data_IF_460414400383
#
_entry.id   IF_460414400383
#
_cell.length_a   1.000
_cell.length_b   1.000
_cell.length_c   1.000
_cell.angle_alpha   90.00
_cell.angle_beta   90.00
_cell.angle_gamma   90.00
#
_symmetry.space_group_name_H-M   'P 1'
#
loop_
_entity.id
_entity.type
_entity.pdbx_description
1 polymer ?
#
# COMPACT_ATOMS: atom_id res chain seq x y z
N UNK A 1 -9.52 32.22 9.39
CA UNK A 1 -10.09 31.55 10.35
C UNK A 1 -9.20 30.16 10.93
N UNK A 2 -8.66 30.63 11.60
CA UNK A 2 -7.27 29.45 11.73
C UNK A 2 -8.14 28.01 13.14
N UNK A 3 -8.62 27.50 12.44
CA UNK A 3 -9.35 26.26 13.18
C UNK A 3 -7.64 25.31 14.00
N UNK A 4 -7.55 26.46 14.94
CA UNK A 4 -6.50 25.72 15.55
C UNK A 4 -6.48 24.32 16.45
N UNK A 5 -6.79 23.24 15.93
CA UNK A 5 -6.93 21.83 16.59
C UNK A 5 -5.88 21.70 17.16
N UNK A 6 -6.05 21.32 18.51
CA UNK A 6 -5.37 20.28 19.48
C UNK A 6 -4.57 19.31 19.02
N UNK A 7 -3.16 19.46 19.13
CA UNK A 7 -2.29 18.04 18.59
C UNK A 7 -1.60 18.62 19.76
N UNK A 8 -0.82 17.35 19.67
CA UNK A 8 0.35 17.17 20.56
C UNK A 8 0.88 18.02 20.48
N UNK A 9 2.43 18.07 21.92
CA UNK A 9 3.58 18.81 21.51
C UNK A 9 4.65 18.14 20.53
N UNK A 10 5.02 16.73 20.41
CA UNK A 10 5.43 15.85 19.31
C UNK A 10 4.90 15.81 17.74
N UNK A 11 3.72 15.97 17.38
CA UNK A 11 3.01 16.29 16.50
C UNK A 11 3.89 17.50 15.87
N UNK A 12 3.14 18.42 16.61
CA UNK A 12 3.49 19.65 16.47
C UNK A 12 5.42 20.22 16.24
N UNK A 13 5.94 19.84 16.74
CA UNK A 13 7.05 19.31 16.49
C UNK A 13 7.67 18.72 15.19
N UNK A 14 6.97 17.63 15.13
CA UNK A 14 7.28 16.49 13.87
C UNK A 14 6.72 17.87 12.15
N UNK A 15 5.73 18.14 12.51
CA UNK A 15 5.06 19.20 11.33
C UNK A 15 5.77 20.41 11.24
N UNK A 16 6.77 21.03 11.93
CA UNK A 16 7.42 21.89 12.22
C UNK A 16 8.96 21.96 11.54
N UNK A 17 9.34 21.21 12.29
CA UNK A 17 10.08 19.77 11.13
C UNK A 17 10.26 19.34 9.69
N UNK A 18 9.12 19.07 9.50
CA UNK A 18 8.62 18.96 7.48
C UNK A 18 8.53 20.21 6.97
N UNK A 19 7.69 21.45 7.53
CA UNK A 19 7.55 22.65 7.18
C UNK A 19 8.96 23.41 6.72
N UNK A 20 10.10 22.97 7.50
CA UNK A 20 11.48 23.69 7.61
C UNK A 20 11.95 22.77 6.70
N UNK A 21 11.75 21.34 6.59
CA UNK A 21 12.92 20.78 5.44
C UNK A 21 12.43 20.91 4.21
N UNK A 22 10.90 21.25 3.71
CA UNK A 22 10.11 21.74 2.81
C UNK A 22 10.52 22.86 2.44
N UNK A 23 10.26 24.36 3.31
CA UNK A 23 9.98 25.23 3.13
C UNK A 23 8.96 25.45 2.48
N UNK A 24 7.43 25.05 2.95
CA UNK A 24 6.25 25.22 3.07
C UNK A 24 5.39 24.66 4.26
N UNK A 25 4.11 25.35 4.00
CA UNK A 25 2.99 24.95 5.41
C UNK A 25 2.33 23.79 4.64
N UNK A 26 2.07 23.42 5.77
CA UNK A 26 0.96 21.69 6.27
C UNK A 26 -0.60 22.81 6.65
N UNK A 27 -1.05 22.32 5.86
CA UNK A 27 -3.00 22.60 6.16
C UNK A 27 -3.81 21.34 6.82
N UNK A 28 -4.01 21.48 7.77
CA UNK A 28 -4.58 20.40 8.38
C UNK A 28 -6.39 20.71 8.18
N UNK A 29 -6.65 19.68 7.75
CA UNK A 29 -8.32 19.89 7.73
C UNK A 29 -9.42 18.76 7.94
N UNK A 30 -9.87 19.14 9.16
CA UNK A 30 -11.28 17.78 9.73
C UNK A 30 -12.32 18.25 8.88
N UNK A 31 -12.42 16.60 8.01
CA UNK A 31 -13.27 16.37 7.22
C UNK A 31 -14.00 15.15 7.63
N UNK A 32 -15.84 14.84 7.56
CA UNK A 32 -16.90 14.32 8.07
C UNK A 32 -16.55 12.83 7.21
N UNK A 33 -16.20 13.02 5.88
CA UNK A 33 -15.97 12.19 4.81
C UNK A 33 -14.48 11.67 4.57
N UNK A 34 -13.49 11.83 5.52
CA UNK A 34 -12.28 11.49 5.62
C UNK A 34 -12.05 10.29 5.63
N UNK A 35 -11.53 9.19 4.95
CA UNK A 35 -11.27 8.02 5.00
C UNK A 35 -10.55 7.70 6.57
N UNK A 36 -10.47 6.27 7.30
CA UNK A 36 -9.91 6.38 8.51
C UNK A 36 -8.24 6.72 7.94
N UNK A 37 -7.92 6.43 6.95
CA UNK A 37 -6.19 6.74 6.82
C UNK A 37 -5.82 8.12 6.29
N UNK A 38 -6.94 8.85 6.31
CA UNK A 38 -6.48 10.23 5.95
C UNK A 38 -6.28 10.43 4.81
N UNK A 39 -6.00 11.66 4.61
CA UNK A 39 -6.38 11.99 2.83
C UNK A 39 -4.94 12.83 2.94
N UNK A 40 -4.03 12.62 2.33
CA UNK A 40 -2.77 13.98 1.76
C UNK A 40 -3.07 14.59 0.49
N UNK A 41 -3.11 15.51 0.47
CA UNK A 41 -3.23 16.36 -0.74
C UNK A 41 -1.49 16.84 -1.01
N UNK A 42 -0.86 16.78 -1.70
CA UNK A 42 0.35 17.60 -2.10
C UNK A 42 0.77 17.71 -3.07
N UNK A 43 1.29 19.28 -3.08
CA UNK A 43 1.51 20.14 -4.05
C UNK A 43 2.63 19.39 -5.10
N UNK A 44 3.25 17.82 -4.91
CA UNK A 44 4.27 17.24 -5.75
C UNK A 44 3.38 16.51 -6.65
N UNK A 45 2.62 15.75 -5.78
CA UNK A 45 1.50 14.68 -6.57
C UNK A 45 0.66 15.65 -7.15
N UNK A 46 -0.09 16.36 -6.86
CA UNK A 46 -0.83 16.41 -7.31
C UNK A 46 -1.31 18.21 -8.18
N UNK A 47 -0.13 18.85 -7.76
CA UNK A 47 0.57 20.32 -8.92
C UNK A 47 -0.51 20.97 -8.22
N UNK A 48 -1.17 20.86 -6.17
CA UNK A 48 -1.88 21.65 -5.90
C UNK A 48 -1.20 22.93 -5.30
N UNK A 49 -1.42 24.02 -4.99
CA UNK A 49 -1.10 25.16 -4.35
C UNK A 49 -0.70 24.78 -2.89
N UNK A 50 -1.21 24.06 -2.12
CA UNK A 50 -1.08 23.68 -0.43
C UNK A 50 -0.98 22.48 -0.56
N UNK A 51 -0.21 21.93 0.64
CA UNK A 51 -0.22 21.08 0.94
C UNK A 51 -1.13 20.89 2.67
N UNK A 52 -2.16 19.46 2.30
CA UNK A 52 -3.21 19.46 3.35
C UNK A 52 -3.79 18.37 3.25
N UNK A 53 -3.75 18.03 4.71
CA UNK A 53 -3.55 16.65 5.15
C UNK A 53 -5.26 16.89 6.18
N UNK A 54 -6.04 16.17 5.30
CA UNK A 54 -7.46 15.67 5.88
C UNK A 54 -7.24 14.25 6.65
N UNK A 55 -8.29 14.53 7.55
CA UNK A 55 -8.73 13.56 8.75
C UNK A 55 -9.98 13.23 8.85
N UNK A 56 -10.54 12.36 9.83
CA UNK A 56 -11.96 12.24 10.29
C UNK A 56 -11.88 12.88 11.31
N UNK A 57 -13.23 13.23 11.37
CA UNK A 57 -14.01 13.41 13.03
C UNK A 57 -14.16 12.62 13.82
N UNK A 58 -14.39 10.91 13.38
CA UNK A 58 -14.36 9.83 14.03
C UNK A 58 -12.77 9.58 14.62
N UNK A 59 -11.61 10.30 14.57
CA UNK A 59 -10.47 10.10 15.29
C UNK A 59 -10.31 11.27 15.77
N UNK A 60 -10.26 11.39 17.50
CA UNK A 60 -9.89 11.79 18.19
C UNK A 60 -8.57 11.10 19.42
N UNK A 61 -8.16 12.30 20.11
CA UNK A 61 -6.84 12.31 20.66
C UNK A 61 -5.56 11.63 20.01
N UNK A 62 -4.92 10.98 21.08
CA UNK A 62 -3.36 10.49 19.66
C UNK A 62 -4.10 9.62 18.67
N UNK A 63 -5.18 9.10 18.60
CA UNK A 63 -5.62 8.38 17.00
C UNK A 63 -5.75 9.37 16.04
N UNK A 64 -5.88 10.48 16.19
CA UNK A 64 -5.66 11.45 15.33
C UNK A 64 -4.35 12.20 14.89
N UNK A 65 -3.93 12.30 16.10
CA UNK A 65 -2.43 12.83 15.79
C UNK A 65 -1.44 11.70 15.09
N UNK A 66 -2.01 10.51 15.31
CA UNK A 66 -0.97 9.68 14.70
C UNK A 66 -1.33 9.47 13.11
N UNK A 67 -2.50 9.79 12.32
CA UNK A 67 -2.75 9.46 11.36
C UNK A 67 -1.96 10.96 10.29
N UNK A 68 -2.47 12.01 11.13
CA UNK A 68 -1.59 12.81 10.70
C UNK A 68 -0.71 13.14 10.41
N UNK A 69 0.08 12.47 11.46
CA UNK A 69 1.66 11.70 11.66
C UNK A 69 1.93 11.20 10.34
N UNK A 70 1.53 9.80 10.15
CA UNK A 70 1.91 9.09 9.01
C UNK A 70 1.97 9.55 7.54
N UNK A 71 0.55 10.87 7.46
CA UNK A 71 0.61 11.15 6.05
C UNK A 71 1.47 12.62 5.76
N UNK A 72 2.14 13.32 6.96
CA UNK A 72 3.40 14.53 7.05
C UNK A 72 4.20 13.76 6.95
N UNK A 73 4.43 12.14 7.36
CA UNK A 73 6.19 11.63 6.78
C UNK A 73 6.02 11.20 5.29
N UNK A 74 4.47 11.14 4.76
CA UNK A 74 4.60 10.73 3.00
C UNK A 74 4.86 11.82 2.50
N UNK A 75 4.27 12.87 3.14
CA UNK A 75 4.50 14.62 2.56
C UNK A 75 6.14 14.65 2.25
N UNK A 76 6.92 14.75 3.74
CA UNK A 76 7.83 14.87 3.75
C UNK A 76 8.97 14.23 2.75
N UNK A 77 9.01 12.39 2.37
CA UNK A 77 9.59 11.37 1.58
C UNK A 77 9.04 12.51 0.35
N UNK A 78 8.00 12.37 -0.39
CA UNK A 78 7.84 12.56 -1.33
C UNK A 78 8.37 14.18 -1.93
N UNK A 79 7.98 15.32 -0.84
CA UNK A 79 8.86 16.25 -1.05
C UNK A 79 10.16 16.54 -1.03
N UNK A 80 11.07 15.74 -0.38
CA UNK A 80 12.38 15.52 -0.08
C UNK A 80 13.16 14.66 -1.46
N UNK A 81 12.46 14.03 -2.19
CA UNK A 81 12.41 13.30 -3.60
C UNK A 81 12.09 14.22 -4.66
N UNK A 82 10.98 15.16 -4.72
CA UNK A 82 11.34 16.71 -5.52
C UNK A 82 12.14 17.72 -5.61
N UNK A 83 12.24 17.72 -4.55
CA UNK A 83 13.34 18.27 -4.29
C UNK A 83 15.02 18.18 -4.80
N UNK A 84 14.76 16.80 -4.89
CA UNK A 84 16.33 15.98 -5.42
C UNK A 84 15.91 15.72 -6.72
N UNK A 85 14.99 16.18 -7.61
CA UNK A 85 14.10 15.84 -8.83
C UNK A 85 14.08 14.25 -9.02
N UNK A 86 14.06 13.97 -8.20
CA UNK A 86 13.95 12.08 -8.15
C UNK A 86 12.22 11.53 -8.18
N UNK A 87 11.68 12.25 -7.84
CA UNK A 87 9.81 12.01 -7.40
C UNK A 87 9.33 11.81 -8.57
N UNK A 88 8.80 10.48 -8.54
CA UNK A 88 8.38 10.00 -9.68
C UNK A 88 6.82 8.89 -8.38
N UNK A 89 5.95 9.32 -9.58
CA UNK A 89 4.75 7.68 -9.38
C UNK A 89 4.38 6.54 -10.30
N UNK A 90 3.90 5.79 -9.48
CA UNK A 90 3.27 4.64 -10.51
C UNK A 90 2.59 5.01 -10.85
N UNK A 91 2.79 4.94 -12.62
CA UNK A 91 1.45 5.09 -13.80
C UNK A 91 1.47 4.12 -14.71
N UNK A 92 0.48 4.62 -15.62
CA UNK A 92 0.20 3.24 -16.53
C UNK A 92 -0.57 3.79 -17.92
N UNK A 93 -0.53 3.47 -18.87
CA UNK A 93 -0.80 4.13 -20.26
C UNK A 93 -2.17 2.52 -20.94
N UNK A 94 -2.33 2.68 -21.90
CA UNK A 94 -2.88 1.83 -22.65
C UNK A 94 -2.14 0.60 -22.98
N UNK A 95 -1.15 0.75 -23.13
CA UNK A 95 -0.57 -0.73 -23.48
C UNK A 95 -0.16 -1.62 -22.25
N UNK A 96 0.05 -0.60 -21.04
CA UNK A 96 0.62 -1.26 -19.82
C UNK A 96 -1.07 -1.97 -19.54
N UNK A 97 -2.13 -1.34 -19.72
CA UNK A 97 -3.09 -1.90 -19.52
C UNK A 97 -3.69 -2.93 -20.07
N UNK A 98 -4.18 -3.03 -21.41
CA UNK A 98 -3.90 -3.78 -22.30
C UNK A 98 -3.17 -5.34 -22.11
N UNK A 99 -1.86 -4.72 -21.96
CA UNK A 99 -0.60 -6.49 -21.48
C UNK A 99 -1.74 -6.75 -19.72
N UNK A 100 -1.70 -6.20 -19.07
CA UNK A 100 -2.13 -6.51 -18.13
C UNK A 100 -3.52 -7.29 -17.87
N UNK A 101 -4.40 -6.66 -18.07
CA UNK A 101 -5.92 -7.27 -18.89
C UNK A 101 -6.04 -8.27 -19.55
N UNK A 102 -5.05 -8.54 -20.86
CA UNK A 102 -4.63 -9.98 -20.79
C UNK A 102 -3.93 -10.92 -19.98
N UNK A 103 -3.11 -10.59 -19.69
CA UNK A 103 -2.50 -11.84 -18.55
C UNK A 103 -3.49 -12.04 -17.65
N UNK A 104 -4.24 -11.45 -16.55
CA UNK A 104 -5.39 -11.65 -16.15
C UNK A 104 -6.51 -12.63 -16.84
N UNK A 105 -7.18 -12.34 -17.88
CA UNK A 105 -7.93 -12.81 -18.26
C UNK A 105 -7.51 -14.27 -18.81
N UNK A 106 -6.17 -14.35 -18.96
CA UNK A 106 -5.55 -16.12 -19.28
C UNK A 106 -5.53 -15.85 -17.85
N UNK A 107 -5.13 -15.52 -17.03
CA UNK A 107 -5.32 -16.25 -15.42
C UNK A 107 -7.06 -16.87 -14.78
N UNK A 108 -8.13 -16.34 -15.02
CA UNK A 108 -9.04 -16.56 -15.22
C UNK A 108 -9.54 -18.04 -16.27
N UNK A 109 -9.13 -17.71 -17.30
CA UNK A 109 -9.39 -19.04 -18.22
C UNK A 109 -8.13 -20.24 -17.60
N UNK A 110 -7.86 -20.28 -16.75
CA UNK A 110 -6.41 -21.24 -16.18
C UNK A 110 -6.79 -22.08 -14.70
N UNK A 111 -7.25 -21.16 -13.83
CA UNK A 111 -8.01 -21.42 -12.26
C UNK A 111 -9.17 -22.13 -12.51
N UNK A 112 -9.28 -22.93 -11.85
CA UNK A 112 -10.77 -23.75 -11.58
C UNK A 112 -11.59 -23.12 -10.86
N UNK A 113 -12.07 -22.44 -10.87
CA UNK A 113 -12.71 -21.65 -9.80
C UNK A 113 -13.31 -20.63 -10.58
N UNK A 114 -12.65 -19.48 -11.34
CA UNK A 114 -13.09 -18.80 -12.31
C UNK A 114 -13.11 -18.82 -13.97
N UNK A 115 -12.68 -20.15 -13.94
CA UNK A 115 -12.63 -20.49 -15.83
C UNK A 115 -14.29 -20.58 -16.22
N UNK A 116 -15.42 -20.92 -15.27
CA UNK A 116 -16.72 -21.35 -15.34
C UNK A 116 -17.60 -19.64 -15.08
N UNK A 117 -17.08 -18.70 -15.33
CA UNK A 117 -17.62 -17.33 -14.44
C UNK A 117 -18.01 -17.12 -15.84
N UNK A 118 -19.92 -16.46 -15.90
CA UNK A 118 -20.09 -15.66 -17.01
C UNK A 118 -18.76 -14.89 -17.71
N UNK A 119 -19.14 -14.60 -18.89
CA UNK A 119 -18.05 -14.11 -19.73
C UNK A 119 -18.40 -12.29 -19.71
N UNK A 120 -18.86 -11.71 -18.95
CA UNK A 120 -19.82 -10.74 -18.38
C UNK A 120 -18.80 -10.47 -16.67
N UNK A 121 -19.12 -11.32 -16.28
CA UNK A 121 -18.25 -11.49 -14.94
C UNK A 121 -16.68 -11.36 -15.19
N UNK A 122 -16.04 -12.15 -16.31
CA UNK A 122 -14.32 -11.95 -16.83
C UNK A 122 -14.32 -10.60 -17.38
N UNK A 123 -14.83 -10.11 -18.08
CA UNK A 123 -14.43 -8.74 -18.55
C UNK A 123 -14.72 -7.50 -17.58
N UNK A 124 -15.65 -7.65 -16.27
CA UNK A 124 -15.18 -6.59 -15.38
C UNK A 124 -14.25 -7.14 -14.40
N UNK A 125 -14.02 -8.39 -14.23
CA UNK A 125 -13.15 -8.69 -13.31
C UNK A 125 -11.47 -8.27 -13.44
N UNK A 126 -10.91 -8.06 -14.55
CA UNK A 126 -9.74 -7.95 -15.52
C UNK A 126 -9.08 -6.57 -14.78
N UNK A 127 -10.10 -5.35 -15.62
CA UNK A 127 -9.86 -4.15 -15.24
C UNK A 127 -9.94 -4.07 -13.61
N UNK A 128 -11.01 -4.72 -12.95
CA UNK A 128 -10.64 -4.41 -11.43
C UNK A 128 -9.27 -4.98 -11.10
N UNK A 129 -9.05 -5.88 -11.33
CA UNK A 129 -7.80 -6.46 -10.75
C UNK A 129 -6.51 -6.04 -11.13
N UNK A 130 -6.73 -5.16 -11.88
CA UNK A 130 -5.45 -4.48 -12.79
C UNK A 130 -5.43 -2.96 -11.61
N UNK A 131 -6.77 -2.59 -11.63
CA UNK A 131 -6.59 -1.38 -10.88
C UNK A 131 -6.23 -1.34 -9.45
N UNK A 132 -6.73 -2.26 -8.72
CA UNK A 132 -6.63 -2.92 -7.65
C UNK A 132 -5.41 -2.78 -6.84
N UNK A 133 -4.22 -4.01 -7.76
CA UNK A 133 -3.03 -3.79 -7.63
C UNK A 133 -2.57 -2.48 -7.76
N UNK A 134 -2.47 -1.41 -8.62
CA UNK A 134 -1.99 -0.23 -8.79
C UNK A 134 -2.36 0.76 -7.53
N UNK A 135 -3.48 0.69 -7.13
CA UNK A 135 -3.80 1.31 -5.61
C UNK A 135 -3.30 0.68 -4.45
N UNK A 136 -3.24 -0.75 -4.68
CA UNK A 136 -2.71 -1.16 -3.72
C UNK A 136 -1.11 -1.00 -3.29
N UNK A 137 -0.12 -0.84 -4.70
CA UNK A 137 1.11 -0.97 -4.46
C UNK A 137 1.35 0.52 -4.12
N UNK A 138 0.80 1.36 -5.00
CA UNK A 138 1.32 2.64 -5.13
C UNK A 138 1.31 3.79 -3.72
N UNK A 139 0.85 2.88 -2.97
CA UNK A 139 0.68 3.40 -1.56
C UNK A 139 0.70 2.65 -0.25
N UNK A 140 0.89 1.47 -0.80
CA UNK A 140 1.42 0.60 0.29
C UNK A 140 2.65 0.67 1.23
N UNK A 141 3.81 0.70 0.11
CA UNK A 141 5.41 0.72 0.61
C UNK A 141 5.67 2.47 1.23
N UNK A 142 5.00 2.76 0.94
CA UNK A 142 4.88 4.41 1.81
C UNK A 142 4.20 4.61 2.77
N UNK A 143 3.51 3.75 3.53
CA UNK A 143 2.30 3.47 4.33
C UNK A 143 3.34 2.97 5.31
N UNK A 144 4.09 1.70 4.69
CA UNK A 144 5.05 0.31 5.95
C UNK A 144 5.93 2.08 6.49
N UNK A 145 6.82 2.54 5.11
CA UNK A 145 7.98 3.38 5.27
C UNK A 145 7.51 4.34 6.43
N UNK A 146 6.31 5.50 6.46
CA UNK A 146 5.87 6.17 7.44
C UNK A 146 5.54 5.54 8.43
N UNK A 147 5.18 4.26 8.60
CA UNK A 147 5.08 3.79 10.10
C UNK A 147 5.93 3.12 11.06
N UNK A 148 7.36 2.98 9.86
CA UNK A 148 8.09 2.62 10.50
C UNK A 148 9.24 4.06 11.23
N UNK A 149 8.94 5.14 10.48
CA UNK A 149 9.39 6.08 10.86
C UNK A 149 9.12 6.59 12.08
N UNK A 150 7.55 6.96 11.74
CA UNK A 150 6.80 7.34 12.80
C UNK A 150 7.18 6.94 14.15
N UNK A 151 6.82 5.34 14.07
CA UNK A 151 7.36 5.07 15.57
C UNK A 151 8.52 4.71 15.79
N UNK A 152 9.56 5.39 15.49
CA UNK A 152 10.69 6.41 15.88
C UNK A 152 10.75 7.38 16.09
N UNK A 153 9.85 8.85 15.45
CA UNK A 153 9.72 9.88 15.50
C UNK A 153 9.15 10.17 16.76
N UNK A 154 7.95 9.85 16.66
CA UNK A 154 6.89 10.35 17.54
C UNK A 154 6.87 8.75 18.21
N UNK A 155 7.22 8.61 19.69
CA UNK A 155 7.24 7.07 19.98
C UNK A 155 5.53 7.18 21.13
N UNK A 156 5.30 8.47 21.45
CA UNK A 156 4.67 8.84 22.47
C UNK A 156 3.32 8.36 21.59
N UNK A 157 3.13 8.28 20.30
CA UNK A 157 2.09 7.75 19.58
C UNK A 157 1.66 6.10 19.12
N UNK A 158 2.62 5.66 19.68
CA UNK A 158 2.97 4.03 19.45
C UNK A 158 1.58 3.23 20.21
N UNK A 159 0.61 3.28 20.75
CA UNK A 159 -0.71 2.71 21.24
C UNK A 159 -1.30 2.83 20.14
N UNK A 160 -1.51 4.02 19.98
CA UNK A 160 -2.20 4.92 18.59
C UNK A 160 -2.24 4.09 17.61
N UNK A 161 -0.53 4.26 16.88
CA UNK A 161 -0.27 3.33 15.74
C UNK A 161 -0.77 1.97 16.10
N UNK A 162 -0.32 0.99 17.16
CA UNK A 162 -0.66 -0.27 17.19
C UNK A 162 -2.29 -0.39 17.02
N UNK A 163 -3.06 -0.01 17.52
CA UNK A 163 -4.53 0.24 17.74
C UNK A 163 -4.63 -0.22 16.24
N UNK A 164 -4.37 1.54 15.27
CA UNK A 164 -4.40 1.25 13.84
C UNK A 164 -4.35 0.14 13.21
N UNK A 165 -2.66 -0.34 13.47
CA UNK A 165 -2.71 -0.64 12.68
C UNK A 165 -3.47 -2.41 12.34
N UNK A 166 -3.57 -2.92 13.94
CA UNK A 166 -4.55 -4.25 14.01
C UNK A 166 -6.04 -3.96 13.43
N UNK A 167 -6.19 -2.98 13.32
CA UNK A 167 -7.80 -2.49 12.55
C UNK A 167 -7.28 -2.45 11.08
N UNK A 168 -6.51 -2.33 10.55
CA UNK A 168 -5.87 -2.06 9.19
C UNK A 168 -5.84 -3.54 8.23
N UNK A 169 -4.67 -3.84 9.23
CA UNK A 169 -4.61 -5.06 9.40
C UNK A 169 -5.77 -6.20 8.79
N UNK A 170 -6.89 -6.31 9.56
CA UNK A 170 -7.98 -7.10 9.57
C UNK A 170 -8.46 -6.30 8.67
N UNK A 171 -8.44 -5.73 8.12
CA UNK A 171 -9.76 -4.97 7.09
C UNK A 171 -8.69 -5.56 5.73
N UNK A 172 -7.55 -5.10 5.84
CA UNK A 172 -6.69 -5.34 4.59
C UNK A 172 -6.91 -6.44 3.63
N UNK A 173 -6.64 -7.54 4.79
CA UNK A 173 -6.45 -8.70 4.63
C UNK A 173 -7.58 -9.46 4.50
N UNK A 174 -8.86 -9.04 4.91
CA UNK A 174 -10.02 -9.73 4.22
C UNK A 174 -11.01 -8.69 3.46
N UNK A 175 -10.31 -7.58 2.81
CA UNK A 175 -11.13 -7.20 2.01
C UNK A 175 -11.27 -8.39 0.43
N UNK A 176 -10.53 -9.05 0.24
CA UNK A 176 -10.78 -9.88 -1.04
C UNK A 176 -11.93 -11.18 -0.61
N UNK A 177 -11.80 -11.54 0.49
CA UNK A 177 -12.49 -12.82 1.33
C UNK A 177 -13.62 -13.29 0.87
N UNK A 178 -14.55 -12.22 0.85
CA UNK A 178 -15.64 -12.27 -0.47
C UNK A 178 -16.14 -12.43 -1.42
N UNK A 179 -14.78 -11.99 -2.48
CA UNK A 179 -14.60 -12.18 -3.74
C UNK A 179 -13.60 -13.32 -4.02
N UNK A 180 -13.31 -14.00 -3.17
CA UNK A 180 -12.18 -15.48 -3.14
C UNK A 180 -12.46 -16.21 -4.21
N UNK A 181 -13.75 -16.69 -4.28
CA UNK A 181 -14.50 -17.90 -5.06
C UNK A 181 -14.39 -16.90 -6.60
N UNK A 182 -14.17 -15.70 -7.23
CA UNK A 182 -14.42 -15.12 -8.05
C UNK A 182 -13.12 -14.35 -8.65
N UNK A 183 -11.98 -14.62 -7.99
CA UNK A 183 -11.19 -14.03 -8.71
C UNK A 183 -10.11 -15.58 -8.52
N UNK A 184 -9.04 -15.24 -9.57
CA UNK A 184 -8.06 -16.42 -9.74
C UNK A 184 -7.30 -15.96 -8.98
N UNK A 185 -7.07 -17.66 -7.81
CA UNK A 185 -6.55 -17.83 -6.85
C UNK A 185 -4.96 -16.84 -6.34
N UNK A 186 -4.04 -16.88 -7.20
CA UNK A 186 -2.92 -16.19 -7.77
C UNK A 186 -2.80 -14.59 -7.16
N UNK A 187 -4.42 -13.68 -7.53
CA UNK A 187 -4.80 -12.31 -7.06
C UNK A 187 -4.37 -12.32 -5.21
N UNK A 188 -5.53 -13.27 -4.96
CA UNK A 188 -5.83 -13.38 -3.68
C UNK A 188 -4.95 -13.16 -2.90
N UNK A 189 -3.72 -14.64 -3.43
CA UNK A 189 -2.68 -14.42 -2.79
C UNK A 189 -1.34 -13.51 -2.73
N UNK A 190 -1.78 -12.75 -3.73
CA UNK A 190 -0.67 -11.50 -3.99
C UNK A 190 -0.92 -10.56 -3.05
N UNK A 191 -2.44 -10.13 -3.30
CA UNK A 191 -2.73 -8.91 -2.38
C UNK A 191 -2.46 -9.01 -1.02
N UNK A 192 -2.90 -10.45 -0.61
CA UNK A 192 -2.80 -10.48 0.58
C UNK A 192 -1.53 -10.66 1.32
N UNK A 193 -0.47 -11.57 0.45
CA UNK A 193 1.17 -11.34 0.90
C UNK A 193 1.33 -9.74 1.13
N UNK A 194 0.91 -8.89 0.39
CA UNK A 194 1.73 -7.62 0.01
C UNK A 194 1.41 -6.91 1.90
N UNK A 195 -0.03 -7.13 1.92
CA UNK A 195 -0.41 -6.64 3.65
C UNK A 195 -0.14 -7.52 5.11
N UNK A 196 0.69 -9.11 4.74
CA UNK A 196 1.04 -10.15 5.42
C UNK A 196 2.29 -9.05 5.67
N UNK A 197 3.16 -9.34 4.40
CA UNK A 197 4.32 -8.78 4.51
C UNK A 197 4.56 -7.22 5.75
N UNK A 198 3.66 -6.44 5.32
CA UNK A 198 4.19 -4.83 6.27
C UNK A 198 3.35 -5.64 7.18
N UNK A 199 2.64 -6.00 7.41
CA UNK A 199 2.53 -5.73 9.34
C UNK A 199 3.33 -7.00 10.35
N UNK A 200 4.10 -7.98 9.32
CA UNK A 200 5.08 -9.13 10.15
C UNK A 200 6.02 -7.75 9.93
N UNK A 201 7.07 -7.32 8.98
CA UNK A 201 8.00 -6.26 9.74
C UNK A 201 7.61 -5.15 10.41
N UNK A 202 6.28 -4.53 10.25
CA UNK A 202 6.04 -3.82 11.41
C UNK A 202 6.01 -4.23 12.62
N UNK A 203 5.60 -5.31 13.34
CA UNK A 203 5.57 -5.85 13.95
C UNK A 203 7.20 -6.64 14.89
N UNK A 204 7.88 -6.65 13.66
CA UNK A 204 9.73 -6.74 14.39
C UNK A 204 9.55 -5.45 14.81
N UNK A 205 9.45 -4.46 13.80
CA UNK A 205 10.37 -2.90 13.80
C UNK A 205 9.79 -2.40 15.21
N UNK A 206 8.47 -2.62 15.28
CA UNK A 206 8.15 -1.87 16.66
C UNK A 206 7.76 -3.38 17.90
N UNK A 207 8.19 -4.57 17.91
CA UNK A 207 8.56 -5.76 19.08
C UNK A 207 6.83 -5.62 19.01
N UNK A 208 5.88 -5.73 18.50
CA UNK A 208 4.76 -5.54 18.25
C UNK A 208 4.21 -7.01 18.14
N UNK A 209 4.02 -8.12 18.81
CA UNK A 209 3.63 -10.11 18.91
C UNK A 209 2.04 -9.70 17.93
N UNK A 210 1.15 -8.46 18.67
CA UNK A 210 0.11 -8.68 18.15
C UNK A 210 -0.26 -8.11 16.89
N UNK A 211 1.03 -7.55 16.22
CA UNK A 211 0.78 -6.82 14.85
C UNK A 211 1.05 -8.58 13.65
N UNK A 212 1.64 -9.43 14.47
CA UNK A 212 1.67 -10.42 13.56
C UNK A 212 0.60 -11.12 12.93
N UNK A 213 0.85 -11.10 11.62
CA UNK A 213 -0.08 -12.12 11.08
C UNK A 213 -0.93 -13.07 11.48
N UNK A 214 0.34 -14.33 11.86
CA UNK A 214 -0.22 -15.37 12.33
C UNK A 214 -0.76 -15.32 13.98
N UNK A 215 -1.03 -14.30 14.23
CA UNK A 215 -1.62 -14.08 15.33
C UNK A 215 -2.70 -13.37 15.45
N UNK A 216 -3.12 -12.19 14.63
CA UNK A 216 -3.95 -11.33 14.65
C UNK A 216 -5.02 -11.84 13.99
N UNK A 217 -4.56 -12.88 12.46
CA UNK A 217 -5.91 -12.99 11.31
C UNK A 217 -6.06 -14.27 11.70
N UNK A 218 -7.36 -14.35 11.89
CA UNK A 218 -8.08 -15.84 12.10
C UNK A 218 -7.58 -17.04 11.09
N UNK A 219 -7.56 -17.26 9.88
CA UNK A 219 -7.55 -17.58 9.01
C UNK A 219 -5.51 -18.10 9.06
N UNK A 220 -4.75 -17.62 9.71
CA UNK A 220 -3.82 -17.99 9.44
C UNK A 220 -3.09 -18.23 11.10
N UNK A 221 -4.06 -18.42 11.84
CA UNK A 221 -3.30 -18.87 13.25
C UNK A 221 -3.03 -20.30 13.30
N UNK A 222 -3.75 -21.60 12.56
CA UNK A 222 -3.34 -22.38 12.40
C UNK A 222 -2.16 -22.49 11.82
N UNK A 223 -1.53 -21.46 10.79
CA UNK A 223 0.34 -21.81 10.61
C UNK A 223 1.12 -21.42 11.22
N UNK A 224 0.58 -20.53 12.28
CA UNK A 224 1.91 -20.45 13.34
C UNK A 224 3.04 -21.75 14.01
N UNK A 225 2.74 -22.83 13.94
CA UNK A 225 3.26 -23.97 14.66
C UNK A 225 3.37 -25.00 13.46
N UNK A 226 3.14 -24.87 12.47
CA UNK A 226 3.67 -25.81 11.25
C UNK A 226 4.92 -26.45 11.13
N UNK A 227 5.49 -27.38 10.60
CA UNK A 227 6.63 -27.40 10.56
C UNK A 227 7.04 -27.38 8.83
N UNK A 228 8.21 -27.33 8.13
CA UNK A 228 8.26 -27.06 6.79
C UNK A 228 7.87 -28.23 6.09
N UNK A 229 7.76 -30.07 7.04
CA UNK A 229 7.34 -30.90 6.29
C UNK A 229 5.72 -31.30 6.24
N UNK A 230 5.24 -30.52 7.17
CA UNK A 230 3.86 -30.49 7.49
C UNK A 230 2.92 -29.68 6.71
N UNK A 231 3.95 -28.33 6.43
CA UNK A 231 3.64 -26.96 5.12
C UNK A 231 3.42 -27.71 3.29
N UNK A 232 4.59 -28.70 3.34
CA UNK A 232 4.72 -29.10 2.27
C UNK A 232 3.90 -30.15 1.74
N UNK A 233 3.03 -30.89 2.49
CA UNK A 233 1.62 -31.67 2.63
C UNK A 233 0.42 -31.19 1.56
N UNK A 234 -0.01 -31.73 0.08
CA UNK A 234 -1.02 -31.26 -0.57
C UNK A 234 -2.15 -31.04 -0.39
N UNK A 235 -2.28 -31.37 1.41
CA UNK A 235 -3.86 -30.63 2.04
C UNK A 235 -3.56 -28.63 2.02
N UNK A 236 -2.11 -28.48 2.39
CA UNK A 236 -1.78 -26.67 2.50
C UNK A 236 -1.33 -26.13 1.01
N UNK A 237 -1.30 -27.22 0.00
CA UNK A 237 -0.92 -26.39 -1.48
C UNK A 237 -1.83 -25.77 -1.95
N UNK A 238 -3.45 -26.54 -1.59
CA UNK A 238 -4.74 -25.91 -2.00
C UNK A 238 -4.89 -24.83 -1.02
N UNK A 239 -4.50 -24.63 -0.10
CA UNK A 239 -5.35 -23.77 0.75
C UNK A 239 -4.63 -22.30 0.27
N UNK A 240 -5.53 -20.80 -0.09
CA UNK A 240 -5.08 -19.85 -0.24
C UNK A 240 -4.33 -19.03 0.58
N UNK A 241 -4.99 -19.56 2.14
CA UNK A 241 -4.05 -18.49 3.23
C UNK A 241 -3.07 -18.87 3.80
N UNK A 242 -2.74 -20.27 3.11
CA UNK A 242 -1.03 -21.16 3.08
C UNK A 242 -0.04 -20.52 2.36
N UNK A 243 -0.90 -19.86 1.15
CA UNK A 243 -0.12 -19.75 -0.38
C UNK A 243 0.23 -18.15 -0.05
N UNK A 244 -0.71 -17.38 1.03
CA UNK A 244 -0.94 -16.24 1.25
C UNK A 244 0.40 -15.83 2.46
N UNK A 245 0.53 -17.02 3.18
CA UNK A 245 1.95 -16.91 4.17
C UNK A 245 3.00 -17.47 3.36
N UNK A 246 3.53 -18.16 2.31
CA UNK A 246 4.83 -18.29 1.79
C UNK A 246 4.96 -17.10 1.03
N UNK A 247 4.17 -16.54 -0.16
CA UNK A 247 4.31 -15.04 -0.83
C UNK A 247 4.73 -14.10 0.46
N UNK A 248 3.84 -13.79 1.48
CA UNK A 248 4.51 -12.61 2.00
C UNK A 248 5.40 -13.06 2.97
N UNK A 249 6.14 -14.45 3.77
CA UNK A 249 7.33 -14.64 3.93
C UNK A 249 8.43 -14.39 2.65
N UNK A 250 8.24 -14.59 1.50
CA UNK A 250 8.98 -13.83 0.42
C UNK A 250 9.37 -12.70 0.47
N UNK A 251 7.78 -11.66 0.09
CA UNK A 251 7.83 -10.35 0.42
C UNK A 251 8.61 -9.56 2.00
N UNK A 252 8.45 -10.15 2.88
CA UNK A 252 9.05 -10.17 4.18
C UNK A 252 10.40 -10.09 4.01
N UNK A 253 10.87 -11.14 3.31
CA UNK A 253 12.59 -11.65 2.95
C UNK A 253 13.47 -10.26 1.67
N UNK A 254 12.38 -9.93 0.79
CA UNK A 254 13.07 -8.76 0.39
C UNK A 254 12.80 -7.35 0.90
N UNK A 255 11.41 -7.00 2.24
CA UNK A 255 12.04 -6.22 3.10
C UNK A 255 13.26 -5.64 3.95
N UNK A 256 13.84 -7.37 4.36
CA UNK A 256 14.78 -7.66 5.44
C UNK A 256 15.96 -7.16 4.55
N UNK A 257 16.31 -8.13 3.03
CA UNK A 257 17.55 -7.12 2.10
C UNK A 257 17.40 -6.22 1.90
N UNK A 258 16.60 -5.83 1.93
CA UNK A 258 16.29 -3.73 1.78
C UNK A 258 16.94 -3.13 2.96
N UNK A 259 17.13 -3.86 3.89
CA UNK A 259 17.33 -3.45 5.24
C UNK A 259 16.63 -2.01 5.79
N UNK A 260 15.22 -2.49 5.39
CA UNK A 260 13.70 -1.09 5.96
C UNK A 260 14.01 -0.52 7.41
N UNK A 261 14.41 -1.89 7.88
CA UNK A 261 14.43 -1.60 9.76
C UNK A 261 15.29 -0.24 10.04
N UNK A 262 16.71 -0.72 9.42
CA UNK A 262 18.22 0.19 9.57
C UNK A 262 18.25 1.33 8.77
N UNK A 263 17.49 1.44 7.75
CA UNK A 263 17.52 2.78 6.92
C UNK A 263 16.45 3.53 7.45
N UNK A 264 15.74 3.28 7.87
CA UNK A 264 14.41 3.83 8.95
C UNK A 264 14.78 4.15 10.60
N UNK A 265 16.48 3.56 11.04
CA UNK A 265 16.37 3.65 12.09
C UNK A 265 16.95 4.34 13.22
N UNK A 266 17.50 5.67 12.48
CA UNK A 266 17.49 7.50 12.60
C UNK A 266 16.95 8.24 11.22
N UNK A 267 16.08 8.68 10.89
CA UNK A 267 15.21 9.64 10.61
C UNK A 267 15.58 11.07 10.55
N UNK A 268 16.63 11.42 9.88
CA UNK A 268 16.93 12.42 9.62
C UNK A 268 17.20 13.18 8.01
N UNK A 269 17.51 14.42 7.83
CA UNK A 269 17.23 15.71 6.81
C UNK A 269 18.14 14.71 5.17
N UNK A 270 19.30 14.12 5.61
CA UNK A 270 20.28 13.18 4.93
C UNK A 270 19.73 12.07 4.57
N UNK A 271 19.06 11.20 5.19
CA UNK A 271 18.32 10.23 5.23
C UNK A 271 17.35 10.15 4.53
N UNK A 272 16.50 11.23 4.73
CA UNK A 272 14.62 10.87 3.66
C UNK A 272 14.63 10.56 2.51
N UNK A 273 15.83 10.98 1.88
CA UNK A 273 15.92 10.14 -0.08
C UNK A 273 15.83 8.87 -0.27
N UNK A 274 16.83 8.60 0.97
CA UNK A 274 17.58 7.18 0.94
C UNK A 274 16.12 6.59 0.90
N UNK A 275 15.70 7.04 2.43
CA UNK A 275 14.22 6.22 2.60
C UNK A 275 13.33 6.17 1.46
N UNK A 276 13.30 7.28 0.52
CA UNK A 276 12.04 7.06 -0.50
C UNK A 276 12.57 6.17 -1.29
N UNK A 277 14.02 6.40 -1.93
CA UNK A 277 14.52 5.48 -2.84
C UNK A 277 14.23 3.86 -2.14
N UNK A 278 14.13 3.60 -1.01
CA UNK A 278 13.54 1.84 -0.71
C UNK A 278 12.67 2.05 -1.00
N UNK A 279 12.01 2.65 -0.78
CA UNK A 279 10.17 2.53 -0.67
C UNK A 279 9.75 2.39 -2.43
N UNK A 280 10.77 2.76 -3.28
CA UNK A 280 10.58 2.77 -4.91
C UNK A 280 11.21 1.11 -4.85
N UNK A 281 12.07 0.45 -4.40
CA UNK A 281 12.92 -0.47 -4.68
C UNK A 281 11.47 -1.49 -3.75
N UNK A 282 11.03 -1.48 -2.73
CA UNK A 282 10.26 -2.65 -2.12
C UNK A 282 9.41 -2.33 -3.35
N UNK A 283 8.23 -1.45 -4.06
CA UNK A 283 7.77 -1.32 -5.21
C UNK A 283 8.42 -2.47 -6.44
N UNK A 284 9.26 -2.15 -6.73
CA UNK A 284 9.56 -3.10 -8.09
C UNK A 284 10.02 -4.26 -7.86
N UNK A 285 10.59 -4.82 -6.53
CA UNK A 285 10.91 -6.15 -6.31
C UNK A 285 9.48 -6.69 -5.74
N UNK A 286 8.64 -6.64 -5.46
CA UNK A 286 7.33 -6.62 -5.31
C UNK A 286 6.25 -7.17 -6.51
N UNK A 287 6.63 -5.78 -7.63
CA UNK A 287 6.37 -6.30 -8.82
C UNK A 287 6.70 -7.39 -9.39
N UNK A 288 8.12 -7.24 -9.09
CA UNK A 288 8.91 -8.51 -9.63
C UNK A 288 8.73 -9.89 -9.14
N UNK A 289 8.21 -10.12 -8.04
CA UNK A 289 8.00 -11.48 -7.06
C UNK A 289 6.42 -11.76 -7.67
N UNK A 290 5.39 -10.90 -7.83
CA UNK A 290 4.30 -10.97 -8.28
C UNK A 290 4.30 -11.42 -9.77
N UNK A 291 5.19 -11.19 -10.80
CA UNK A 291 5.36 -11.25 -12.07
C UNK A 291 3.99 -10.17 -12.75
N UNK A 292 3.84 -9.24 -12.35
CA UNK A 292 4.05 -8.15 -12.94
C UNK A 292 3.98 -7.14 -13.61
N UNK A 293 5.55 -6.52 -13.67
CA UNK A 293 6.36 -5.72 -14.39
C UNK A 293 6.15 -5.17 -15.44
N UNK A 294 4.69 -5.37 -16.36
CA UNK A 294 4.36 -5.25 -17.73
C UNK A 294 3.26 -4.14 -16.98
N UNK A 295 2.88 -3.86 -16.09
CA UNK A 295 1.30 -3.68 -15.73
C UNK A 295 1.95 -2.14 -15.44
N UNK A 296 3.07 -1.75 -15.09
CA UNK A 296 3.01 -0.04 -13.80
C UNK A 296 4.33 -0.01 -14.50
N UNK A 297 4.65 1.52 -14.55
CA UNK A 297 6.19 1.96 -14.84
C UNK A 297 6.03 3.53 -13.71
N UNK A 298 6.75 3.63 -13.28
CA UNK A 298 7.77 5.23 -12.63
C UNK A 298 7.62 5.93 -14.15
N UNK A 299 6.97 7.26 -13.49
CA UNK A 299 6.76 8.33 -14.26
C UNK A 299 6.48 9.37 -13.43
N UNK A 300 6.23 10.89 -14.48
CA UNK A 300 5.53 12.14 -13.48
C UNK A 300 4.45 12.23 -12.74
N UNK A 301 4.21 12.51 -12.00
CA UNK A 301 3.05 12.85 -11.36
C UNK A 301 1.53 13.59 -12.50
N UNK A 302 2.45 14.16 -13.53
CA UNK A 302 1.36 14.55 -14.86
C UNK A 302 0.93 13.98 -15.59
N UNK A 303 1.83 12.55 -15.69
CA UNK A 303 1.47 11.28 -16.54
C UNK A 303 0.69 10.62 -15.56
N UNK A 304 0.46 10.61 -14.57
CA UNK A 304 -0.36 9.46 -13.49
C UNK A 304 -1.48 10.15 -13.67
N UNK A 305 -1.76 11.84 -13.76
CA UNK A 305 -2.69 12.87 -13.81
C UNK A 305 -3.62 12.04 -14.50
N UNK A 306 -3.20 12.35 -16.19
CA UNK A 306 -3.76 12.39 -17.29
C UNK A 306 -4.12 10.54 -17.13
N UNK A 307 -3.50 9.66 -16.90
CA UNK A 307 -3.44 8.20 -16.73
C UNK A 307 -5.22 7.84 -15.84
N UNK A 308 -5.08 8.59 -14.88
CA UNK A 308 -6.24 8.24 -14.27
C UNK A 308 -7.51 8.85 -14.77
N UNK A 309 -7.09 10.24 -15.37
CA UNK A 309 -8.23 10.73 -16.43
C UNK A 309 -9.11 9.83 -17.35
N UNK A 310 -8.08 9.35 -17.75
CA UNK A 310 -8.23 8.25 -19.28
C UNK A 310 -8.50 6.93 -19.04
N UNK A 311 -8.78 6.94 -17.54
CA UNK A 311 -8.26 5.17 -17.05
C UNK A 311 -9.99 4.27 -17.88
N UNK A 312 -10.97 4.77 -17.97
CA UNK A 312 -12.27 4.40 -18.65
C UNK A 312 -12.18 4.22 -20.33
N UNK A 313 -11.17 4.87 -20.72
CA UNK A 313 -10.78 4.96 -22.02
C UNK A 313 -9.67 4.03 -22.04
N UNK A 314 -9.04 3.89 -21.47
CA UNK A 314 -7.58 2.84 -21.62
C UNK A 314 -8.45 1.15 -21.37
N UNK A 315 -9.44 1.35 -20.51
CA UNK A 315 -10.39 -0.21 -19.86
C UNK A 315 -10.96 -0.21 -21.44
N UNK A 316 -11.50 0.83 -21.97
CA UNK A 316 -12.25 0.53 -22.99
C UNK A 316 -11.46 -0.24 -24.57
N UNK A 317 -9.75 0.79 -24.68
CA UNK A 317 -9.44 -0.09 -25.34
C UNK A 317 -8.38 -1.30 -25.56
N UNK A 318 -8.47 -1.81 -24.14
CA UNK A 318 -8.05 -3.06 -24.07
C UNK A 318 -8.80 -4.25 -24.03
N UNK A 319 -9.91 -3.98 -23.64
CA UNK A 319 -11.49 -4.42 -24.21
C UNK A 319 -11.79 -4.64 -25.18
N UNK A 320 -11.46 -3.88 -26.29
CA UNK A 320 -10.98 -3.84 -27.66
C UNK A 320 -10.14 -4.54 -28.69
N UNK A 321 -9.08 -4.65 -28.01
CA UNK A 321 -7.99 -5.19 -28.21
C UNK A 321 -8.37 -6.75 -27.88
N UNK A 322 -8.79 -6.99 -26.95
CA UNK A 322 -8.62 -8.72 -26.33
C UNK A 322 -10.06 -8.88 -26.92
N UNK A 323 -11.31 -8.63 -27.02
CA UNK A 323 -12.14 -9.26 -27.37
C UNK A 323 -12.98 -8.93 -28.80
N UNK A 324 -12.47 -7.78 -29.12
CA UNK A 324 -13.25 -7.33 -30.55
C UNK A 324 -14.35 -6.88 -30.21
N UNK A 325 -14.73 -6.19 -29.31
CA UNK A 325 -16.01 -5.66 -28.70
C UNK A 325 -16.20 -4.92 -27.77
N UNK A 326 -17.06 -3.82 -27.91
CA UNK A 326 -16.91 -2.77 -26.60
C UNK A 326 -17.98 -3.18 -25.21
#
# INVERSE_FOLDING_TARGET
>A
MENKYEISSSLQSLLDHIEEQLGTTIHLSRKQEAPRKGILLDQYTYQGSRNVIAFSNQQIGMLKDFVIAQNAIKLLLRGIAAKNNGYKVLSFDAKSATSGMEQIYLDVLKDEKTRHLDFWIKKKLMFYLYMLFHESIIELPWTLLSNVVVAKLCPVMRNAQVYYLMKESMRDMHDLVSFKDYIPRRYFVMHNGMYFARDLMLGEVMSEMKLNPMINIPELKKFKNLNLMEMLTHRWQKNPWYQTKLVGDAMVNILKELKVASVCEHPRPETYYQIYQVGEEITNRWIRLMQIEKYYFWDTPAHQAAALKNQEEYEKEARMAIFGEV
#
